data_IF_652355171353
#
_entry.id   IF_652355171353
#
_cell.length_a   1.000
_cell.length_b   1.000
_cell.length_c   1.000
_cell.angle_alpha   90.00
_cell.angle_beta   90.00
_cell.angle_gamma   90.00
#
_symmetry.space_group_name_H-M   'P 1'
#
loop_
_entity.id
_entity.type
_entity.pdbx_description
1 polymer ?
#
# COMPACT_ATOMS: atom_id res chain seq x y z
N UNK A 1 -15.11 13.82 12.62
CA UNK A 1 -13.81 13.02 11.68
C UNK A 1 -13.57 11.73 11.71
N UNK A 2 -13.57 10.52 11.55
CA UNK A 2 -12.97 9.47 11.93
C UNK A 2 -11.93 8.93 11.14
N UNK A 3 -10.77 7.98 11.85
CA UNK A 3 -9.77 7.65 10.66
C UNK A 3 -10.73 6.37 10.26
N UNK A 4 -10.06 5.99 8.89
CA UNK A 4 -10.44 5.18 7.90
C UNK A 4 -9.32 4.23 7.28
N UNK A 5 -9.85 3.07 7.33
CA UNK A 5 -8.57 1.82 6.56
C UNK A 5 -8.71 1.71 5.55
N UNK A 6 -7.64 1.85 4.28
CA UNK A 6 -8.24 1.64 2.78
C UNK A 6 -7.71 0.20 2.68
N UNK A 7 -8.35 -0.11 2.13
CA UNK A 7 -8.19 -2.11 1.41
C UNK A 7 -8.33 -1.34 -0.46
N UNK A 8 -6.87 -1.79 -1.13
CA UNK A 8 -6.64 -1.45 -1.85
C UNK A 8 -6.59 -3.13 -3.16
N UNK A 9 -7.83 -2.85 -3.81
CA UNK A 9 -8.10 -4.14 -5.03
C UNK A 9 -7.23 -4.39 -6.02
N UNK A 10 -6.50 -5.28 -6.27
CA UNK A 10 -5.65 -5.93 -7.11
C UNK A 10 -6.64 -5.75 -8.95
N UNK A 11 -7.83 -6.10 -8.71
CA UNK A 11 -8.56 -5.76 -9.37
C UNK A 11 -10.27 -5.36 -9.31
N UNK A 12 -10.30 -4.04 -10.14
CA UNK A 12 -11.51 -3.41 -9.58
C UNK A 12 -12.73 -3.51 -9.69
N UNK A 13 -13.71 -3.81 -8.36
CA UNK A 13 -14.58 -4.14 -8.46
C UNK A 13 -15.25 -3.15 -9.35
N UNK A 14 -16.22 -3.94 -10.47
CA UNK A 14 -17.40 -3.32 -11.51
C UNK A 14 -18.46 -3.72 -10.88
N UNK A 15 -19.36 -2.27 -10.63
CA UNK A 15 -20.72 -2.43 -10.06
C UNK A 15 -21.27 -2.59 -11.13
N UNK A 16 -22.57 -3.01 -10.48
CA UNK A 16 -23.88 -3.87 -11.44
C UNK A 16 -23.99 -2.66 -12.28
N UNK A 17 -24.01 -1.35 -12.34
CA UNK A 17 -24.03 -0.74 -12.91
C UNK A 17 -23.32 -0.30 -14.91
N UNK A 18 -22.18 -1.17 -14.51
CA UNK A 18 -21.63 -1.29 -16.11
C UNK A 18 -20.44 -0.08 -16.30
N UNK A 19 -20.77 0.95 -15.35
CA UNK A 19 -19.77 1.91 -15.98
C UNK A 19 -18.66 2.39 -14.69
N UNK A 20 -18.94 1.69 -13.80
CA UNK A 20 -17.89 2.40 -12.37
C UNK A 20 -17.27 1.38 -12.06
N UNK A 21 -16.03 1.39 -11.29
CA UNK A 21 -15.34 0.25 -11.19
C UNK A 21 -14.61 1.25 -9.67
N UNK A 22 -14.23 -0.07 -8.45
CA UNK A 22 -14.15 0.39 -7.38
C UNK A 22 -12.62 -0.23 -7.20
N UNK A 23 -11.49 0.33 -7.29
CA UNK A 23 -10.20 0.21 -7.38
C UNK A 23 -9.64 0.42 -5.62
N UNK A 24 -10.42 1.59 -4.66
CA UNK A 24 -9.87 1.38 -3.17
C UNK A 24 -11.18 1.53 -2.51
N UNK A 25 -11.46 0.65 -1.10
CA UNK A 25 -13.05 1.11 -0.19
C UNK A 25 -11.87 0.98 1.07
N UNK A 26 -12.66 2.12 1.69
CA UNK A 26 -12.50 2.65 2.87
C UNK A 26 -13.23 2.16 4.45
N UNK A 27 -12.80 1.56 4.97
CA UNK A 27 -13.79 1.27 6.25
C UNK A 27 -13.25 1.33 7.49
N UNK A 28 -14.18 0.94 8.49
CA UNK A 28 -13.93 1.61 9.94
C UNK A 28 -14.16 0.02 10.44
N UNK A 29 -14.70 -0.93 9.76
CA UNK A 29 -14.95 -2.58 10.63
C UNK A 29 -13.50 -3.11 11.33
N UNK A 30 -12.05 -2.50 10.54
CA UNK A 30 -11.29 -2.97 11.55
C UNK A 30 -10.55 -1.77 12.43
N UNK A 31 -9.13 -2.09 12.63
CA UNK A 31 -8.61 -0.80 13.84
C UNK A 31 -7.90 0.62 13.78
N UNK A 32 -9.07 1.11 12.48
CA UNK A 32 -9.41 2.12 12.00
C UNK A 32 -8.36 3.48 12.38
N UNK A 33 -6.86 2.47 12.36
CA UNK A 33 -5.41 3.17 12.18
C UNK A 33 -5.07 3.86 10.61
N UNK A 34 -5.66 4.34 9.89
CA UNK A 34 -5.42 4.65 8.56
C UNK A 34 -4.35 3.58 7.72
N UNK A 35 -4.61 2.47 8.15
CA UNK A 35 -3.52 1.20 7.43
C UNK A 35 -3.79 1.06 5.60
N UNK A 36 -3.36 0.83 4.98
CA UNK A 36 -3.62 0.45 3.93
C UNK A 36 -3.60 -1.00 4.23
N UNK A 37 -4.63 -2.04 3.11
CA UNK A 37 -4.61 -3.40 3.33
C UNK A 37 -5.14 -3.78 1.50
N UNK A 38 -4.17 -4.81 1.34
CA UNK A 38 -4.79 -5.74 -0.03
C UNK A 38 -5.42 -6.83 0.27
N UNK A 39 -5.46 -7.59 -0.61
CA UNK A 39 -5.33 -9.27 -0.32
C UNK A 39 -4.71 -10.17 -0.04
N UNK A 40 -4.84 -11.00 0.95
CA UNK A 40 -3.59 -11.52 1.76
C UNK A 40 -3.17 -10.94 2.64
N UNK A 41 -3.47 -9.46 2.75
CA UNK A 41 -2.93 -9.13 4.15
C UNK A 41 -3.71 -9.27 5.45
N UNK A 42 -3.04 -9.19 6.43
CA UNK A 42 -3.22 -9.87 7.78
C UNK A 42 -4.07 -8.18 8.48
N UNK A 43 -5.43 -8.45 9.29
CA UNK A 43 -5.92 -7.62 9.90
C UNK A 43 -6.14 -7.89 11.04
N UNK A 44 -4.75 -7.70 11.77
CA UNK A 44 -4.68 -7.72 13.61
C UNK A 44 -6.04 -7.30 14.02
N UNK A 45 -6.26 -6.52 13.96
CA UNK A 45 -7.33 -5.68 14.61
C UNK A 45 -8.57 -5.89 14.43
N UNK A 46 -8.81 -6.90 13.52
CA UNK A 46 -10.27 -7.02 12.66
C UNK A 46 -10.95 -8.10 14.55
N UNK A 47 -12.56 -7.45 14.40
CA UNK A 47 -13.03 -7.99 15.21
C UNK A 47 -13.56 -9.74 14.82
N UNK A 48 -13.29 -9.80 13.83
CA UNK A 48 -14.14 -11.49 12.60
C UNK A 48 -12.62 -11.92 12.54
N UNK A 49 -12.32 -12.94 13.53
CA UNK A 49 -11.24 -14.11 13.20
C UNK A 49 -11.87 -14.75 11.64
N UNK A 50 -12.78 -15.38 11.13
CA UNK A 50 -13.01 -15.98 10.09
C UNK A 50 -14.62 -15.81 10.27
N UNK A 51 -15.36 -14.83 8.80
CA UNK A 51 -16.30 -14.68 8.37
C UNK A 51 -16.49 -13.89 7.26
N UNK A 52 -17.49 -13.37 7.32
CA UNK A 52 -17.47 -12.18 5.98
C UNK A 52 -18.28 -10.99 6.97
N UNK A 53 -17.59 -9.70 7.04
CA UNK A 53 -18.11 -8.18 6.94
C UNK A 53 -18.77 -7.56 6.02
N UNK A 54 -19.66 -7.21 6.34
CA UNK A 54 -20.83 -6.02 5.40
C UNK A 54 -20.49 -4.84 5.69
N UNK A 55 -19.91 -4.40 4.36
CA UNK A 55 -19.67 -2.94 4.37
C UNK A 55 -20.20 -1.95 3.40
N UNK A 56 -20.85 -0.72 3.75
CA UNK A 56 -21.54 -0.10 2.53
C UNK A 56 -20.59 0.91 1.89
N UNK A 57 -20.24 0.78 0.79
CA UNK A 57 -19.47 1.90 -0.04
C UNK A 57 -20.02 2.87 -0.49
N UNK A 58 -19.88 3.85 -0.55
CA UNK A 58 -20.76 5.30 -1.12
C UNK A 58 -19.49 5.27 -2.39
N UNK A 59 -20.09 5.74 -3.65
CA UNK A 59 -20.03 5.79 -4.50
C UNK A 59 -21.09 6.93 -5.54
N UNK A 60 -20.11 7.91 -5.62
CA UNK A 60 -20.64 9.43 -6.77
C UNK A 60 -20.71 8.82 -7.82
N UNK A 61 -22.01 8.85 -8.68
CA UNK A 61 -22.58 8.14 -9.97
C UNK A 61 -22.17 9.50 -10.80
N UNK A 62 -22.16 10.50 -10.21
CA UNK A 62 -22.43 11.58 -11.34
C UNK A 62 -21.39 12.69 -10.26
N UNK A 63 -20.24 13.83 -11.20
CA UNK A 63 -19.51 14.59 -10.68
C UNK A 63 -20.97 16.26 -10.61
N UNK A 64 -21.86 15.77 -10.92
CA UNK A 64 -22.98 17.33 -10.80
C UNK A 64 -24.08 17.25 -9.93
N UNK A 65 -24.53 15.53 -9.72
CA UNK A 65 -25.45 15.63 -8.65
C UNK A 65 -25.21 14.78 -7.67
N UNK A 66 -25.15 15.40 -6.20
CA UNK A 66 -24.96 14.73 -4.99
C UNK A 66 -26.07 13.18 -4.85
N UNK A 67 -26.36 13.19 -5.70
CA UNK A 67 -27.14 10.91 -5.69
C UNK A 67 -25.84 10.26 -6.12
N UNK A 68 -25.20 10.04 -4.68
CA UNK A 68 -24.29 8.93 -4.70
C UNK A 68 -25.53 7.96 -4.15
N UNK A 69 -25.28 6.44 -4.52
CA UNK A 69 -25.92 5.06 -4.68
C UNK A 69 -24.35 4.82 -2.95
N UNK A 70 -25.20 4.25 -2.06
CA UNK A 70 -24.52 2.82 -1.30
C UNK A 70 -24.56 1.77 -1.67
N UNK A 71 -23.55 0.80 -2.32
CA UNK A 71 -23.56 -0.49 -2.58
C UNK A 71 -22.96 -1.13 -1.09
N UNK A 72 -23.44 -2.63 -1.07
CA UNK A 72 -22.70 -3.45 0.24
C UNK A 72 -22.08 -4.09 -0.42
N UNK A 73 -21.10 -3.99 0.49
CA UNK A 73 -19.39 -4.99 -0.15
C UNK A 73 -19.63 -5.66 0.90
N UNK A 74 -18.93 -6.65 0.73
CA UNK A 74 -18.66 -8.22 1.42
C UNK A 74 -17.21 -8.41 1.74
N UNK A 75 -16.99 -8.38 2.86
CA UNK A 75 -15.38 -8.50 3.12
C UNK A 75 -15.41 -10.28 3.54
N UNK A 76 -14.72 -10.80 2.93
CA UNK A 76 -14.59 -12.35 3.11
C UNK A 76 -12.65 -12.76 4.05
N UNK A 77 -13.08 -12.56 5.06
CA UNK A 77 -12.10 -12.91 6.25
C UNK A 77 -11.72 -14.67 6.46
N UNK A 78 -10.98 -15.12 6.43
CA UNK A 78 -10.05 -16.19 6.98
C UNK A 78 -9.22 -16.18 7.83
N UNK A 79 -9.06 -16.59 9.21
CA UNK A 79 -8.26 -16.42 9.92
C UNK A 79 -7.34 -15.54 10.19
N UNK A 80 -8.04 -13.90 9.95
CA UNK A 80 -7.52 -12.83 10.27
C UNK A 80 -7.10 -12.41 8.81
N UNK A 81 -7.28 -12.96 8.13
CA UNK A 81 -6.79 -12.94 6.42
C UNK A 81 -7.83 -12.00 5.21
N UNK A 82 -7.18 -11.00 4.88
CA UNK A 82 -8.09 -10.56 4.05
C UNK A 82 -8.48 -11.53 2.81
N UNK A 83 -9.24 -12.21 2.58
CA UNK A 83 -9.28 -13.34 1.13
C UNK A 83 -9.73 -12.34 0.38
N UNK A 84 -10.98 -11.36 -0.34
CA UNK A 84 -11.12 -11.17 -1.43
C UNK A 84 -12.23 -10.00 -0.81
N UNK A 85 -13.09 -9.43 -1.57
CA UNK A 85 -14.18 -8.28 -1.60
C UNK A 85 -14.99 -8.54 -2.65
N UNK A 86 -16.24 -8.92 -2.33
CA UNK A 86 -16.91 -8.89 -3.22
C UNK A 86 -18.17 -8.13 -3.18
N UNK A 87 -18.99 -7.94 -4.41
CA UNK A 87 -20.16 -7.49 -4.26
C UNK A 87 -21.43 -8.48 -3.50
N UNK A 88 -21.00 -9.42 -3.92
CA UNK A 88 -22.95 -10.78 -3.44
C UNK A 88 -22.09 -11.71 -2.45
N UNK A 89 -22.99 -11.20 -1.82
CA UNK A 89 -22.74 -12.79 -0.58
C UNK A 89 -22.27 -13.82 -0.35
N UNK A 90 -22.84 -14.75 -1.68
CA UNK A 90 -22.90 -15.75 -1.91
C UNK A 90 -21.49 -15.90 -2.46
N UNK A 91 -21.11 -15.01 -3.30
CA UNK A 91 -19.62 -15.56 -3.75
C UNK A 91 -18.67 -15.34 -2.99
N UNK A 92 -18.60 -14.03 -1.65
CA UNK A 92 -17.69 -14.41 -0.47
C UNK A 92 -18.05 -15.53 0.47
N UNK A 93 -19.30 -16.21 0.75
CA UNK A 93 -19.50 -17.30 1.41
C UNK A 93 -18.35 -18.65 0.95
N UNK A 94 -18.79 -18.44 -0.49
CA UNK A 94 -17.82 -19.47 -1.87
C UNK A 94 -16.09 -19.28 -1.55
N UNK A 95 -15.84 -18.71 -1.64
CA UNK A 95 -14.85 -17.95 -1.36
C UNK A 95 -13.88 -18.29 -0.12
N UNK A 96 -14.45 -18.23 1.20
CA UNK A 96 -14.43 -18.46 2.18
C UNK A 96 -14.35 -19.86 2.46
N UNK A 97 -14.58 -21.08 1.47
CA UNK A 97 -15.09 -22.72 1.84
C UNK A 97 -13.69 -22.98 0.48
N UNK A 98 -13.70 -22.42 -0.24
CA UNK A 98 -12.15 -22.73 -1.20
C UNK A 98 -11.02 -22.21 -0.94
N UNK A 99 -10.61 -21.51 0.06
CA UNK A 99 -9.47 -21.07 0.60
C UNK A 99 -8.41 -22.08 0.60
N UNK A 100 -7.58 -22.15 -0.04
CA UNK A 100 -7.27 -23.35 -0.51
C UNK A 100 -5.16 -23.27 0.36
N UNK A 101 -4.71 -24.24 0.27
CA UNK A 101 -2.74 -23.73 1.08
C UNK A 101 -1.98 -23.18 0.29
N UNK A 102 -2.61 -22.97 -0.96
CA UNK A 102 -1.95 -22.49 -2.38
C UNK A 102 -2.38 -21.06 -2.01
N UNK A 103 -3.52 -20.72 -1.68
CA UNK A 103 -3.63 -19.15 -1.95
C UNK A 103 -2.74 -18.73 -0.05
N UNK A 104 -2.42 -19.30 0.64
CA UNK A 104 -1.56 -19.12 1.78
C UNK A 104 -0.20 -19.14 1.32
N UNK A 105 -0.09 -20.27 0.34
CA UNK A 105 1.39 -19.53 0.17
C UNK A 105 1.98 -18.32 -0.68
N UNK A 106 1.25 -18.07 -1.88
CA UNK A 106 0.74 -17.13 -2.37
C UNK A 106 0.70 -15.88 -1.37
N UNK A 107 0.25 -15.83 -0.53
CA UNK A 107 0.06 -14.57 0.46
C UNK A 107 1.27 -14.05 1.34
N UNK A 108 1.74 -15.33 1.49
CA UNK A 108 3.00 -15.50 2.34
C UNK A 108 4.04 -14.98 1.38
N UNK A 109 4.04 -15.76 0.15
CA UNK A 109 4.93 -15.36 -0.50
C UNK A 109 4.94 -13.64 -0.94
N UNK A 110 3.99 -13.05 -0.93
CA UNK A 110 3.67 -11.65 -1.43
C UNK A 110 4.20 -10.74 0.02
N UNK A 111 4.08 -11.24 0.77
CA UNK A 111 4.39 -10.30 2.07
C UNK A 111 5.73 -10.22 2.03
N UNK A 112 6.70 -11.37 1.99
CA UNK A 112 7.95 -11.56 1.95
C UNK A 112 8.63 -10.71 1.03
N UNK A 113 7.71 -10.35 -0.60
CA UNK A 113 8.29 -9.62 -1.60
C UNK A 113 8.48 -8.44 -0.60
N UNK A 114 6.96 -7.75 -0.67
CA UNK A 114 7.03 -6.12 0.39
C UNK A 114 7.85 -6.13 1.20
N UNK A 115 8.33 -6.93 2.23
CA UNK A 115 9.01 -7.22 3.33
C UNK A 115 10.44 -6.75 2.58
N UNK A 116 10.80 -7.28 1.95
CA UNK A 116 12.29 -7.24 1.01
C UNK A 116 12.28 -5.82 0.31
N UNK A 117 11.48 -5.59 -0.37
CA UNK A 117 11.55 -4.30 -1.07
C UNK A 117 11.63 -3.11 -0.11
N UNK A 118 10.41 -2.84 0.75
CA UNK A 118 10.88 -2.16 2.39
C UNK A 118 12.21 -2.12 2.76
N UNK A 119 12.55 -3.48 2.90
CA UNK A 119 13.88 -3.30 3.98
C UNK A 119 14.91 -2.69 2.61
N UNK A 120 14.77 -2.99 1.16
CA UNK A 120 16.03 -2.51 0.13
C UNK A 120 15.95 -1.03 0.06
N UNK A 121 15.07 -0.37 -0.11
CA UNK A 121 14.20 1.14 0.24
C UNK A 121 14.78 1.44 1.43
N UNK A 122 14.25 1.28 2.61
CA UNK A 122 15.03 1.53 3.65
C UNK A 122 16.28 1.66 3.63
N UNK A 123 17.19 0.32 3.69
CA UNK A 123 18.68 0.71 3.62
C UNK A 123 19.44 1.37 2.63
N UNK A 124 18.58 1.83 1.23
CA UNK A 124 18.86 3.19 0.48
C UNK A 124 18.66 4.28 0.98
N UNK A 125 17.80 4.82 1.59
CA UNK A 125 17.35 5.64 2.33
C UNK A 125 18.55 5.95 3.24
N UNK A 126 18.58 5.41 3.98
CA UNK A 126 19.55 5.06 5.67
C UNK A 126 20.51 5.43 4.43
N UNK A 127 21.27 4.88 3.59
CA UNK A 127 22.87 4.73 3.06
C UNK A 127 23.18 6.22 2.37
N UNK A 128 22.38 6.65 1.80
CA UNK A 128 22.39 8.08 1.58
C UNK A 128 22.22 8.90 2.41
N UNK A 129 21.39 9.04 3.46
CA UNK A 129 21.28 9.77 5.09
C UNK A 129 22.81 9.27 5.71
N UNK A 130 23.68 8.87 5.62
CA UNK A 130 24.49 8.38 6.49
C UNK A 130 25.39 9.19 5.42
N UNK A 131 25.61 8.84 3.85
CA UNK A 131 26.76 10.08 3.29
C UNK A 131 26.77 11.59 3.30
N UNK A 132 25.46 11.58 3.69
CA UNK A 132 25.01 13.16 3.95
C UNK A 132 25.83 13.64 5.12
N UNK A 133 25.42 12.87 5.99
CA UNK A 133 26.03 13.21 7.36
C UNK A 133 27.41 13.00 7.67
N UNK A 134 28.17 12.32 6.52
CA UNK A 134 29.42 12.29 6.39
C UNK A 134 29.93 13.28 5.73
N UNK A 135 29.94 13.76 5.09
CA UNK A 135 29.65 14.84 3.76
C UNK A 135 29.63 16.06 4.71
N UNK A 136 28.75 16.20 5.77
CA UNK A 136 28.50 17.52 6.77
C UNK A 136 29.53 17.11 8.21
N UNK A 137 30.23 16.07 8.70
CA UNK A 137 31.08 15.99 9.46
C UNK A 137 32.15 16.05 8.80
N UNK A 138 32.37 15.71 7.53
CA UNK A 138 34.10 16.43 7.12
C UNK A 138 34.50 17.46 7.17
N UNK A 139 35.80 17.43 7.65
CA UNK A 139 36.49 18.95 8.08
C UNK A 139 36.84 19.60 6.82
N UNK A 140 36.18 20.66 6.65
CA UNK A 140 36.96 21.66 5.59
C UNK A 140 38.54 21.28 5.21
N UNK A 141 39.32 21.04 5.76
CA UNK A 141 40.62 21.15 6.13
C UNK A 141 41.28 19.44 5.63
N UNK A 142 40.64 18.65 5.44
CA UNK A 142 41.20 17.61 4.66
C UNK A 142 41.62 17.63 3.09
N UNK A 143 43.39 17.37 2.78
CA UNK A 143 43.45 18.02 1.69
C UNK A 143 43.34 16.65 0.76
N UNK A 144 42.57 15.61 1.24
CA UNK A 144 42.30 14.89 -0.18
C UNK A 144 40.56 15.16 -0.25
N UNK A 145 40.67 15.09 -1.92
CA UNK A 145 39.36 15.35 -2.75
C UNK A 145 38.65 14.62 -2.11
N UNK A 146 37.23 15.04 -1.65
CA UNK A 146 36.32 14.27 -0.80
C UNK A 146 35.89 13.27 -1.98
N UNK A 147 35.99 12.05 -1.74
CA UNK A 147 35.44 11.50 -2.66
C UNK A 147 33.71 11.55 -3.33
N UNK A 148 34.08 11.47 -4.56
CA UNK A 148 33.06 12.21 -4.98
C UNK A 148 31.55 11.15 -4.34
N UNK A 149 30.46 11.95 -3.60
CA UNK A 149 29.31 11.04 -3.30
C UNK A 149 28.99 9.46 -5.15
N UNK A 150 28.95 8.49 -4.31
CA UNK A 150 28.86 7.69 -5.23
C UNK A 150 26.90 7.24 -5.64
N UNK A 151 26.43 8.32 -4.55
CA UNK A 151 25.33 8.07 -4.89
C UNK A 151 23.99 9.15 -4.91
N UNK A 152 24.85 10.29 -3.82
CA UNK A 152 24.17 11.67 -4.16
C UNK A 152 23.93 12.33 -5.04
N UNK A 153 23.36 12.70 -6.01
CA UNK A 153 23.51 13.83 -6.79
C UNK A 153 23.82 14.88 -6.80
N UNK A 154 24.68 15.62 -6.91
CA UNK A 154 25.04 17.04 -6.50
C UNK A 154 23.74 18.04 -6.55
N UNK A 155 22.91 17.83 -6.78
CA UNK A 155 21.60 18.61 -7.15
C UNK A 155 21.44 18.35 -5.82
N UNK A 156 21.32 17.74 -5.37
CA UNK A 156 20.55 17.46 -4.33
C UNK A 156 21.24 18.04 -2.71
N UNK A 157 22.50 17.62 -3.00
CA UNK A 157 23.72 18.17 -1.58
C UNK A 157 24.02 19.82 -2.09
N UNK A 158 23.89 20.18 -2.85
CA UNK A 158 23.90 21.73 -3.05
C UNK A 158 22.29 22.21 -3.06
N UNK A 159 21.44 22.09 -2.97
CA UNK A 159 19.98 22.51 -2.06
C UNK A 159 19.45 22.63 -1.00
N UNK A 160 19.12 24.05 -1.00
CA UNK A 160 19.11 24.67 0.33
C UNK A 160 18.19 23.80 1.52
N UNK A 161 18.10 22.76 1.41
CA UNK A 161 17.41 21.62 2.25
C UNK A 161 17.36 20.19 2.12
N UNK A 162 18.92 19.74 2.20
CA UNK A 162 19.10 18.32 1.10
C UNK A 162 18.58 17.19 1.77
N UNK A 163 17.96 17.40 3.44
CA UNK A 163 17.43 16.24 3.80
C UNK A 163 15.96 16.21 2.75
N UNK A 164 15.08 17.26 3.18
CA UNK A 164 13.87 17.31 2.25
C UNK A 164 14.27 16.55 0.68
N UNK A 165 15.39 17.37 0.02
CA UNK A 165 15.34 16.38 -1.11
C UNK A 165 15.78 15.08 -1.36
N UNK A 166 16.43 14.38 -0.34
CA UNK A 166 16.37 13.12 -0.63
C UNK A 166 14.91 12.19 0.21
N UNK A 167 14.46 12.96 0.37
CA UNK A 167 13.06 12.76 1.09
C UNK A 167 12.17 12.42 -0.22
N UNK A 168 12.12 13.76 -0.85
CA UNK A 168 11.63 14.22 -2.54
C UNK A 168 11.94 12.39 -3.38
N UNK A 169 12.94 12.44 -3.36
CA UNK A 169 13.49 11.76 -4.16
C UNK A 169 13.28 10.39 -4.19
N UNK A 170 13.58 10.02 -3.10
CA UNK A 170 12.86 8.20 -2.32
C UNK A 170 11.77 8.47 -2.45
N UNK A 171 10.52 9.74 -2.35
CA UNK A 171 9.26 9.45 -2.78
C UNK A 171 8.61 9.41 -4.05
N UNK A 172 9.45 9.86 -5.11
CA UNK A 172 9.63 9.96 -6.03
C UNK A 172 9.38 8.64 -6.81
N UNK A 173 10.40 7.80 -6.11
CA UNK A 173 11.08 6.11 -7.27
C UNK A 173 9.67 5.58 -6.63
N UNK A 174 9.13 5.76 -5.16
CA UNK A 174 8.11 4.85 -4.82
C UNK A 174 6.72 5.25 -6.27
N UNK A 175 6.57 6.26 -6.58
CA UNK A 175 5.41 7.06 -7.47
C UNK A 175 6.04 6.17 -8.74
N UNK A 176 7.12 6.17 -9.34
CA UNK A 176 7.35 5.71 -10.34
C UNK A 176 8.06 3.86 -10.44
N UNK A 177 7.06 3.03 -9.72
CA UNK A 177 6.96 1.61 -9.60
C UNK A 177 5.75 1.07 -10.22
N UNK A 178 5.17 1.02 -11.24
CA UNK A 178 4.32 0.49 -11.86
C UNK A 178 4.70 -0.49 -12.14
N UNK A 179 4.04 -1.70 -11.45
CA UNK A 179 3.80 -3.08 -12.27
C UNK A 179 5.64 -3.85 -11.87
N UNK A 180 5.03 -4.31 -11.34
CA UNK A 180 5.32 -6.54 -11.07
C UNK A 180 4.42 -6.93 -11.96
N UNK A 181 4.01 -6.39 -13.09
CA UNK A 181 3.34 -6.89 -13.95
C UNK A 181 4.12 -7.93 -14.72
N UNK A 182 4.29 -9.19 -13.92
CA UNK A 182 5.06 -10.11 -15.04
C UNK A 182 4.50 -11.89 -14.48
N UNK A 183 2.93 -11.73 -14.43
CA UNK A 183 2.38 -12.59 -14.52
C UNK A 183 1.57 -12.16 -15.91
N UNK A 184 1.76 -12.48 -17.08
CA UNK A 184 0.48 -12.35 -18.52
C UNK A 184 1.30 -12.61 -19.57
#
# INVERSE_FOLDING_TARGET
>A
MGLYDTIHLPEPLHLPDGKHSIAEIQTKKFGSLLRNFSIGSVLDESPVATGIVEESCWISITRKENEGKLYPVYFAIWHRVLTGVYLDLPEAETRLRTVDRLDLIAWVGQAQREARSWQTRYHRLFADVQEWQKIQNTPENSNEPPFPPIRLSEEIIRSTDPLTAILEYHRSLESEDPDEGLFG
#
